data_IF_008075762585
#
_entry.id   IF_008075762585
#
_cell.length_a   1.000
_cell.length_b   1.000
_cell.length_c   1.000
_cell.angle_alpha   90.00
_cell.angle_beta   90.00
_cell.angle_gamma   90.00
#
_symmetry.space_group_name_H-M   'P 1'
#
loop_
_entity.id
_entity.type
_entity.pdbx_description
1 polymer ?
#
# COMPACT_ATOMS: atom_id res chain seq x y z
N UNK A 1 48.15 19.89 -37.18
CA UNK A 1 48.12 18.97 -36.14
C UNK A 1 47.41 19.05 -35.14
N UNK A 2 46.53 20.18 -34.57
CA UNK A 2 45.96 20.69 -33.83
C UNK A 2 44.35 20.14 -33.84
N UNK A 3 43.95 20.25 -35.04
CA UNK A 3 42.49 20.03 -35.17
C UNK A 3 42.03 18.59 -35.30
N UNK A 4 43.55 17.44 -35.31
CA UNK A 4 43.16 15.86 -35.37
C UNK A 4 43.21 15.58 -33.88
N UNK A 5 43.99 16.27 -32.84
CA UNK A 5 43.85 15.76 -31.59
C UNK A 5 42.30 16.40 -30.58
N UNK A 6 41.47 17.11 -31.14
CA UNK A 6 40.63 17.40 -30.44
C UNK A 6 39.40 16.75 -30.70
N UNK A 7 39.28 16.34 -32.31
CA UNK A 7 38.55 15.21 -32.28
C UNK A 7 39.02 13.62 -31.79
N UNK A 8 40.03 13.26 -31.61
CA UNK A 8 40.68 12.25 -30.99
C UNK A 8 39.87 12.37 -29.35
N UNK A 9 39.75 13.73 -28.80
CA UNK A 9 39.96 13.36 -27.18
C UNK A 9 38.08 13.76 -27.43
N UNK A 10 37.43 14.41 -28.31
CA UNK A 10 35.64 14.58 -28.66
C UNK A 10 35.43 12.74 -28.49
N UNK A 11 35.95 11.55 -28.95
CA UNK A 11 35.48 10.67 -28.90
C UNK A 11 35.56 9.23 -28.11
N UNK A 12 36.98 10.07 -27.12
CA UNK A 12 37.46 8.85 -25.82
C UNK A 12 36.12 9.89 -25.01
N UNK A 13 36.27 10.84 -25.10
CA UNK A 13 34.75 11.82 -23.97
C UNK A 13 33.54 10.95 -24.25
N UNK A 14 33.06 11.00 -25.54
CA UNK A 14 32.08 10.21 -26.31
C UNK A 14 32.18 8.80 -26.30
N UNK A 15 32.80 8.06 -25.89
CA UNK A 15 32.83 6.61 -25.18
C UNK A 15 33.22 7.01 -23.94
N UNK A 16 33.25 7.89 -22.88
CA UNK A 16 33.83 7.92 -21.69
C UNK A 16 32.23 8.29 -21.25
N UNK A 17 31.05 8.85 -21.94
CA UNK A 17 29.99 8.86 -21.67
C UNK A 17 29.23 8.02 -21.84
N UNK A 18 29.45 6.54 -22.18
CA UNK A 18 29.09 5.11 -22.53
C UNK A 18 27.96 5.44 -21.26
N UNK A 19 26.43 5.56 -21.39
CA UNK A 19 25.51 5.54 -20.42
C UNK A 19 25.65 4.60 -19.41
N UNK A 20 25.81 5.02 -18.77
CA UNK A 20 25.08 4.66 -17.19
C UNK A 20 23.69 4.15 -17.38
N UNK A 21 23.63 3.08 -17.26
CA UNK A 21 21.95 2.47 -17.90
C UNK A 21 21.37 2.24 -16.33
N UNK A 22 20.25 2.75 -16.14
CA UNK A 22 19.38 2.37 -15.00
C UNK A 22 19.23 1.06 -14.81
N UNK A 23 19.08 0.62 -13.25
CA UNK A 23 19.17 -0.76 -12.84
C UNK A 23 17.12 -1.37 -12.94
N UNK A 24 17.61 -2.33 -13.15
CA UNK A 24 16.31 -2.77 -13.92
C UNK A 24 15.83 -3.71 -12.13
N UNK A 25 14.28 -2.80 -12.25
CA UNK A 25 13.56 -3.68 -10.77
C UNK A 25 12.52 -4.68 -11.26
N UNK A 26 12.05 -5.62 -10.79
CA UNK A 26 11.57 -6.34 -11.08
C UNK A 26 10.25 -6.78 -9.84
N UNK A 27 9.67 -6.05 -9.62
CA UNK A 27 8.54 -6.35 -8.47
C UNK A 27 7.31 -7.18 -9.19
N UNK A 28 7.69 -8.19 -7.86
CA UNK A 28 6.70 -9.05 -7.03
C UNK A 28 5.33 -9.24 -6.18
N UNK A 29 4.32 -9.89 -6.11
CA UNK A 29 3.76 -9.86 -4.28
C UNK A 29 2.97 -11.01 -4.05
N UNK A 30 3.41 -11.37 -2.87
CA UNK A 30 3.19 -12.56 -2.88
C UNK A 30 1.79 -12.96 -3.18
N UNK A 31 1.20 -12.13 -3.20
CA UNK A 31 -0.59 -12.18 -3.25
C UNK A 31 -0.95 -11.04 -4.20
N UNK A 32 -1.65 -11.64 -4.81
CA UNK A 32 -2.68 -10.34 -5.88
C UNK A 32 -4.00 -9.88 -5.50
N UNK A 33 -4.37 -11.14 -4.39
CA UNK A 33 -5.64 -10.98 -4.17
C UNK A 33 -5.52 -11.12 -2.69
N UNK A 34 -6.14 -10.28 -1.46
CA UNK A 34 -6.33 -10.13 0.00
C UNK A 34 -8.06 -10.53 0.23
N UNK A 35 -8.32 -11.71 0.76
CA UNK A 35 -9.92 -11.90 0.84
C UNK A 35 -10.11 -12.06 2.61
N UNK A 36 -10.58 -10.57 2.17
CA UNK A 36 -11.51 -10.15 3.85
C UNK A 36 -12.72 -11.34 4.26
N UNK A 37 -12.17 -11.99 5.00
CA UNK A 37 -13.62 -12.97 5.53
C UNK A 37 -14.48 -12.55 7.06
N UNK A 38 -14.85 -13.32 7.03
CA UNK A 38 -16.03 -13.08 8.55
C UNK A 38 -14.87 -13.59 9.84
N UNK A 39 -14.60 -12.33 10.67
CA UNK A 39 -13.34 -12.77 11.61
C UNK A 39 -11.84 -12.68 11.12
N UNK A 40 -11.97 -11.49 10.17
CA UNK A 40 -10.48 -11.89 9.35
C UNK A 40 -10.23 -10.77 10.51
N UNK A 41 -8.98 -11.14 11.00
CA UNK A 41 -8.00 -10.24 11.87
C UNK A 41 -7.00 -9.44 11.35
N UNK A 42 -6.63 -9.65 10.33
CA UNK A 42 -5.47 -8.98 9.45
C UNK A 42 -4.25 -10.11 8.55
N UNK A 43 -3.24 -9.82 7.82
CA UNK A 43 -2.21 -10.18 7.20
C UNK A 43 -0.97 -10.00 6.86
N UNK A 44 -0.26 -10.29 6.64
CA UNK A 44 0.79 -9.99 6.17
C UNK A 44 0.97 -10.64 4.35
N UNK A 45 1.30 -9.00 3.91
CA UNK A 45 0.97 -9.06 2.51
C UNK A 45 2.76 -8.99 2.05
N UNK A 46 3.19 -9.86 1.71
CA UNK A 46 5.02 -10.11 1.25
C UNK A 46 5.08 -9.37 0.13
N UNK A 47 5.86 -8.23 -0.29
CA UNK A 47 5.67 -7.67 -1.34
C UNK A 47 7.75 -7.75 -1.37
N UNK A 48 8.29 -8.53 -2.78
CA UNK A 48 9.44 -8.81 -2.94
C UNK A 48 10.10 -8.69 -4.11
N UNK A 49 11.17 -9.00 -4.52
CA UNK A 49 11.39 -8.80 -5.99
C UNK A 49 13.15 -8.60 -6.45
N UNK A 50 13.52 -8.64 -7.13
CA UNK A 50 14.92 -8.79 -7.57
C UNK A 50 15.02 -7.30 -7.70
N UNK A 51 16.92 -6.89 -7.68
CA UNK A 51 17.62 -5.84 -8.57
C UNK A 51 19.00 -6.16 -9.03
N UNK A 52 18.63 -6.02 -10.66
CA UNK A 52 20.00 -6.29 -11.50
C UNK A 52 20.56 -5.24 -11.45
N UNK A 53 22.06 -5.04 -12.43
CA UNK A 53 22.62 -4.40 -13.01
C UNK A 53 21.70 -4.24 -14.32
N UNK A 54 22.25 -3.25 -15.44
CA UNK A 54 21.88 -3.35 -16.64
C UNK A 54 22.71 -4.22 -17.48
N UNK A 55 24.05 -4.92 -16.67
CA UNK A 55 24.77 -6.16 -16.82
C UNK A 55 24.22 -7.56 -16.73
N UNK A 56 22.94 -7.26 -15.80
CA UNK A 56 22.81 -8.67 -15.01
C UNK A 56 23.44 -9.01 -13.88
N UNK A 57 24.63 -8.54 -13.16
CA UNK A 57 25.23 -8.77 -11.93
C UNK A 57 24.85 -7.96 -10.84
N UNK A 58 24.92 -8.18 -9.87
CA UNK A 58 24.31 -8.43 -8.28
C UNK A 58 24.70 -7.01 -8.35
N UNK A 59 23.91 -5.95 -7.47
CA UNK A 59 23.79 -4.67 -7.39
C UNK A 59 22.71 -4.48 -5.99
N UNK A 60 22.69 -5.08 -5.03
CA UNK A 60 21.32 -4.55 -4.50
C UNK A 60 21.30 -4.01 -2.99
N UNK A 61 23.20 -4.49 -2.84
CA UNK A 61 24.15 -3.47 -2.03
C UNK A 61 23.84 -1.98 -1.87
N UNK A 62 24.06 -1.65 -3.59
CA UNK A 62 24.22 -0.07 -3.88
C UNK A 62 23.03 1.04 -3.75
N UNK A 63 22.42 0.14 -3.40
CA UNK A 63 20.51 0.66 -3.73
C UNK A 63 19.80 0.28 -1.87
N UNK A 64 19.33 1.82 -1.67
CA UNK A 64 18.46 1.94 -1.12
C UNK A 64 16.98 1.24 -1.05
N UNK A 65 16.41 0.56 -0.74
CA UNK A 65 14.95 0.52 -1.52
C UNK A 65 13.82 0.58 -0.19
N UNK A 66 12.92 1.13 -0.87
CA UNK A 66 10.96 1.85 -0.37
C UNK A 66 10.64 1.13 -1.30
N UNK A 67 9.64 0.46 -0.33
CA UNK A 67 8.26 -0.06 -0.73
C UNK A 67 7.13 0.92 -0.07
N UNK A 68 6.79 1.44 -0.91
CA UNK A 68 5.32 2.07 -0.72
C UNK A 68 3.67 1.44 -1.19
N UNK A 69 3.14 0.76 -0.04
CA UNK A 69 1.49 0.15 -0.33
C UNK A 69 0.39 1.57 0.12
N UNK A 70 -0.08 1.64 -0.73
CA UNK A 70 -0.96 2.79 -1.12
C UNK A 70 -2.27 2.15 -1.56
N UNK A 71 -3.54 2.45 -0.20
CA UNK A 71 -4.84 1.96 -0.62
C UNK A 71 -5.63 2.96 -1.23
N UNK A 72 -6.93 2.47 -1.77
CA UNK A 72 -7.69 3.09 -2.35
C UNK A 72 -7.77 4.62 -2.26
N UNK A 73 -7.63 5.06 -2.79
CA UNK A 73 -7.82 7.27 -2.97
C UNK A 73 -9.41 7.80 -2.87
N UNK A 74 -9.66 8.34 -1.53
CA UNK A 74 -10.93 8.23 -1.48
C UNK A 74 -10.98 9.91 -1.33
N UNK A 75 -12.18 10.97 -1.61
CA UNK A 75 -12.89 12.08 -0.74
C UNK A 75 -13.35 11.55 0.16
N UNK A 76 -12.84 12.46 1.32
CA UNK A 76 -13.59 12.69 2.96
C UNK A 76 -13.15 13.68 3.33
N UNK A 77 -14.44 14.04 4.08
CA UNK A 77 -14.57 15.05 5.35
C UNK A 77 -13.92 15.14 6.14
N UNK A 78 -12.63 15.74 6.74
CA UNK A 78 -12.16 15.65 7.86
C UNK A 78 -12.60 16.72 8.78
N UNK A 79 -13.04 16.72 9.97
CA UNK A 79 -13.51 17.11 11.29
C UNK A 79 -12.60 16.80 12.52
N UNK A 80 -12.40 18.26 12.49
CA UNK A 80 -11.38 18.98 14.45
C UNK A 80 -12.20 18.69 15.39
N UNK A 81 -12.31 17.79 16.42
CA UNK A 81 -13.17 17.09 17.48
C UNK A 81 -12.40 18.31 18.48
N UNK A 82 -13.02 19.26 18.84
CA UNK A 82 -12.17 19.80 20.39
C UNK A 82 -13.51 19.90 21.50
N UNK A 83 -12.82 19.59 22.53
CA UNK A 83 -13.72 19.72 23.93
C UNK A 83 -14.06 21.50 24.42
N UNK A 84 -15.14 21.55 24.43
CA UNK A 84 -15.94 23.26 24.44
C UNK A 84 -16.91 23.18 25.67
N UNK A 85 -17.14 23.70 27.04
CA UNK A 85 -17.24 23.30 28.05
C UNK A 85 -17.89 22.17 28.08
N UNK A 86 -16.91 21.00 28.26
CA UNK A 86 -17.04 20.14 28.81
C UNK A 86 -17.78 19.09 28.10
N UNK A 87 -17.76 19.33 26.66
CA UNK A 87 -18.51 18.10 25.33
C UNK A 87 -17.63 18.25 24.32
N UNK A 88 -17.60 17.69 23.62
CA UNK A 88 -16.93 17.30 22.84
C UNK A 88 -17.78 17.47 21.65
N UNK A 89 -17.04 18.73 20.49
CA UNK A 89 -17.91 19.04 19.35
C UNK A 89 -16.78 19.27 18.31
N UNK A 90 -17.86 19.03 17.04
CA UNK A 90 -17.02 19.24 15.76
C UNK A 90 -16.92 20.70 15.20
N UNK A 91 -15.60 21.31 15.93
CA UNK A 91 -15.55 22.89 15.97
C UNK A 91 -14.47 23.47 14.46
N UNK A 92 -14.62 22.80 13.63
CA UNK A 92 -14.17 23.02 12.45
C UNK A 92 -13.65 21.37 11.44
N UNK A 93 -13.86 21.75 10.07
CA UNK A 93 -13.71 20.85 9.08
C UNK A 93 -12.70 21.17 7.58
N UNK A 94 -12.47 20.26 7.33
CA UNK A 94 -11.64 20.38 5.53
C UNK A 94 -12.27 19.27 5.11
N UNK A 95 -12.31 19.40 3.84
CA UNK A 95 -13.08 18.66 2.31
C UNK A 95 -11.05 18.08 1.68
N UNK A 96 -11.12 16.82 1.84
CA UNK A 96 -9.61 16.12 0.80
C UNK A 96 -10.32 15.62 -0.22
N UNK A 97 -9.85 16.07 -1.44
CA UNK A 97 -10.41 15.21 -2.38
C UNK A 97 -9.53 13.82 -2.96
N UNK A 98 -8.71 13.65 -2.47
CA UNK A 98 -8.08 12.60 -2.39
C UNK A 98 -6.87 12.61 -0.83
N UNK A 99 -7.74 11.10 -0.36
CA UNK A 99 -6.40 10.59 1.00
C UNK A 99 -6.38 9.39 0.58
N UNK A 100 -5.03 8.66 0.57
CA UNK A 100 -5.35 7.35 0.70
C UNK A 100 -5.82 6.51 2.24
N UNK A 101 -6.82 5.64 1.67
CA UNK A 101 -7.79 4.85 2.87
C UNK A 101 -6.40 3.79 3.46
N UNK A 102 -5.42 3.63 2.91
CA UNK A 102 -4.26 2.81 3.93
C UNK A 102 -2.77 3.26 3.17
N UNK A 103 -1.95 3.41 4.13
CA UNK A 103 -0.43 4.15 3.70
C UNK A 103 0.47 3.46 4.22
N UNK A 104 1.44 2.16 3.88
CA UNK A 104 2.33 1.65 4.41
C UNK A 104 3.63 2.33 3.72
N UNK A 105 4.19 2.52 4.34
CA UNK A 105 6.29 2.82 3.98
C UNK A 105 7.04 1.40 4.84
N UNK A 106 8.00 0.65 4.04
CA UNK A 106 8.72 0.11 4.28
C UNK A 106 10.63 0.33 3.65
N UNK A 107 11.37 0.48 4.25
CA UNK A 107 12.57 0.90 3.98
C UNK A 107 13.76 0.30 4.39
N UNK A 108 14.68 0.27 2.99
CA UNK A 108 16.10 -0.25 4.24
C UNK A 108 16.95 0.64 5.34
N UNK A 109 16.44 1.76 5.05
CA UNK A 109 17.34 2.53 6.19
C UNK A 109 15.67 3.68 6.20
N UNK A 110 16.55 4.65 7.58
CA UNK A 110 15.35 5.78 7.71
C UNK A 110 15.44 6.97 6.33
N UNK A 111 14.45 7.09 5.90
CA UNK A 111 14.17 7.90 4.75
C UNK A 111 14.97 9.11 4.38
N UNK A 112 15.12 9.86 5.57
CA UNK A 112 16.21 10.78 6.05
C UNK A 112 17.67 10.84 5.55
N UNK A 113 17.69 9.02 5.01
CA UNK A 113 19.11 8.83 4.96
C UNK A 113 19.51 8.23 3.35
N UNK A 114 18.20 8.20 3.08
CA UNK A 114 18.37 7.49 1.70
C UNK A 114 17.95 8.72 0.99
N UNK A 115 17.14 9.70 0.59
CA UNK A 115 16.90 10.82 0.13
C UNK A 115 16.58 12.05 0.57
N UNK A 116 16.45 13.27 0.24
CA UNK A 116 16.55 14.73 0.43
C UNK A 116 15.35 15.36 0.61
N UNK A 117 14.50 15.68 1.42
CA UNK A 117 13.21 16.16 1.38
C UNK A 117 12.10 16.65 0.17
N UNK A 118 12.77 17.16 -1.27
CA UNK A 118 12.15 17.20 -1.94
C UNK A 118 11.89 15.99 -2.74
N UNK A 119 12.82 15.05 -3.25
CA UNK A 119 13.24 13.98 -3.95
C UNK A 119 11.83 12.88 -2.97
N UNK A 120 11.88 12.43 -1.45
CA UNK A 120 11.00 12.58 -0.67
C UNK A 120 9.61 12.83 -0.75
N UNK A 121 9.11 14.40 -1.22
CA UNK A 121 7.92 15.04 -1.28
C UNK A 121 7.38 14.57 -3.09
N UNK A 122 8.09 14.51 -3.73
CA UNK A 122 8.19 14.08 -4.93
C UNK A 122 7.32 12.27 -5.49
N UNK A 123 7.94 11.72 -4.19
CA UNK A 123 7.41 10.29 -4.68
C UNK A 123 6.78 9.50 -3.23
N UNK A 124 6.49 11.01 -2.14
CA UNK A 124 5.33 10.55 -1.63
C UNK A 124 6.31 9.56 -0.56
N UNK A 125 7.81 9.70 0.00
CA UNK A 125 8.03 8.51 0.84
C UNK A 125 7.83 9.12 2.37
N UNK A 126 6.74 8.44 3.32
CA UNK A 126 6.69 8.94 4.20
C UNK A 126 5.31 10.03 4.51
N UNK A 127 5.14 9.60 5.47
CA UNK A 127 3.83 10.45 5.97
C UNK A 127 4.30 11.95 6.03
N UNK A 128 5.62 12.30 6.39
CA UNK A 128 5.40 13.87 6.77
C UNK A 128 5.69 14.86 4.66
N UNK A 129 5.98 13.78 4.36
CA UNK A 129 6.07 14.04 2.91
C UNK A 129 4.58 13.35 1.94
N UNK A 130 3.48 12.86 2.51
CA UNK A 130 2.16 12.14 1.64
C UNK A 130 1.60 14.04 1.74
N UNK A 131 1.26 13.74 0.02
CA UNK A 131 0.50 14.72 -0.21
C UNK A 131 -0.90 14.44 0.08
N UNK A 132 -1.78 15.62 0.48
CA UNK A 132 -3.24 15.29 0.40
C UNK A 132 -3.64 17.03 -0.47
N UNK A 133 -5.04 16.62 -1.39
CA UNK A 133 -5.54 17.34 -1.91
C UNK A 133 -6.87 18.09 -1.15
N UNK A 134 -6.52 19.20 -0.52
CA UNK A 134 -7.81 19.91 -0.08
C UNK A 134 -8.21 20.76 -1.05
N UNK A 135 -9.60 20.83 -0.69
CA UNK A 135 -10.82 21.38 -1.72
C UNK A 135 -10.64 23.12 -1.35
N UNK A 136 -10.14 24.19 -2.15
CA UNK A 136 -10.27 25.31 -1.65
C UNK A 136 -8.84 25.84 -1.39
N UNK A 137 -8.95 27.29 -1.49
CA UNK A 137 -7.69 27.95 -0.69
C UNK A 137 -7.77 27.53 0.78
N UNK A 138 -6.26 26.88 1.41
CA UNK A 138 -6.92 26.91 3.03
C UNK A 138 -5.34 27.75 2.89
N UNK A 139 -5.49 28.12 4.28
CA UNK A 139 -4.41 28.52 4.75
C UNK A 139 -2.94 27.72 4.91
N UNK A 140 -2.16 27.67 4.96
CA UNK A 140 -0.62 26.42 4.89
C UNK A 140 -0.84 25.99 6.12
N UNK A 141 -0.91 27.49 7.22
CA UNK A 141 -0.78 26.25 8.97
C UNK A 141 -2.13 25.53 8.76
N UNK A 142 -3.23 25.93 8.37
CA UNK A 142 -4.14 25.31 8.30
C UNK A 142 -4.39 23.82 8.18
N UNK A 143 -3.10 23.73 6.73
CA UNK A 143 -3.64 22.23 5.66
C UNK A 143 -2.48 21.80 6.82
N UNK A 144 -1.66 22.11 7.14
CA UNK A 144 -0.45 20.95 7.95
C UNK A 144 -1.44 20.80 9.44
N UNK A 145 -2.12 21.87 9.97
CA UNK A 145 -2.93 21.28 11.00
C UNK A 145 -3.55 19.85 10.59
N UNK A 146 -4.72 20.42 9.83
CA UNK A 146 -5.47 19.18 9.29
C UNK A 146 -4.68 18.18 8.91
N UNK A 147 -3.38 18.26 8.23
CA UNK A 147 -3.04 16.95 7.74
C UNK A 147 -2.54 15.97 8.65
N UNK A 148 -1.56 16.74 9.65
CA UNK A 148 -1.26 15.82 11.02
C UNK A 148 -2.10 15.29 11.33
N UNK A 149 -3.32 15.80 12.00
CA UNK A 149 -4.73 15.64 12.56
C UNK A 149 -4.83 14.20 11.79
N UNK A 150 -5.04 13.67 10.52
CA UNK A 150 -5.45 12.84 9.74
C UNK A 150 -4.14 12.07 9.67
N UNK A 151 -2.85 12.02 9.42
CA UNK A 151 -2.10 11.25 9.50
C UNK A 151 -2.18 10.53 11.11
N UNK A 152 -2.29 11.26 12.36
CA UNK A 152 -2.81 10.64 13.60
C UNK A 152 -3.62 9.91 13.93
N UNK A 153 -4.71 10.15 12.88
CA UNK A 153 -5.72 9.69 13.54
C UNK A 153 -5.52 8.01 12.80
N UNK A 154 -5.20 8.58 11.46
CA UNK A 154 -5.02 6.85 10.90
C UNK A 154 -3.53 6.03 11.50
N UNK A 155 -2.73 7.29 11.81
CA UNK A 155 -1.41 6.11 12.72
C UNK A 155 -2.24 5.21 14.11
N UNK A 156 -3.14 6.05 14.81
CA UNK A 156 -3.52 5.30 15.83
C UNK A 156 -4.48 4.24 15.56
N UNK A 157 -5.25 4.11 14.23
CA UNK A 157 -5.98 3.03 14.10
C UNK A 157 -5.08 1.71 13.27
N UNK A 158 -3.39 2.59 13.04
CA UNK A 158 -2.91 1.23 12.22
C UNK A 158 -3.22 1.21 10.80
N UNK A 159 -3.73 2.15 10.37
CA UNK A 159 -4.15 2.44 9.03
C UNK A 159 -2.84 2.97 7.62
N UNK A 160 -2.52 3.74 9.37
CA UNK A 160 -1.26 4.80 8.84
C UNK A 160 0.21 3.90 9.07
N UNK A 161 1.40 3.95 8.09
CA UNK A 161 2.53 2.97 9.18
C UNK A 161 4.09 3.43 8.51
N UNK A 162 4.81 3.45 9.03
CA UNK A 162 6.58 3.99 8.84
C UNK A 162 7.25 2.36 9.25
N UNK A 163 7.64 2.17 8.71
CA UNK A 163 8.68 0.75 8.94
C UNK A 163 9.85 1.01 8.50
N UNK A 164 10.98 2.00 8.74
CA UNK A 164 12.43 1.81 8.80
C UNK A 164 13.11 0.87 9.04
N UNK A 165 13.91 0.31 8.11
CA UNK A 165 14.66 -0.78 8.19
C UNK A 165 13.69 -2.20 8.19
N UNK A 166 12.47 -1.58 7.46
CA UNK A 166 11.67 -2.59 7.38
C UNK A 166 11.55 -3.92 6.05
N UNK A 167 12.83 -3.43 5.41
CA UNK A 167 13.08 -3.88 3.71
C UNK A 167 14.23 -4.61 3.86
N UNK A 168 14.08 -5.88 3.67
CA UNK A 168 16.03 -6.69 4.40
C UNK A 168 16.34 -7.44 2.48
N UNK A 169 17.63 -7.30 2.42
CA UNK A 169 18.03 -7.15 0.77
C UNK A 169 19.14 -8.61 1.49
N UNK A 170 18.46 -9.63 0.67
CA UNK A 170 19.37 -11.31 0.80
C UNK A 170 20.41 -11.07 -0.18
N UNK A 171 21.50 -11.89 -0.09
CA UNK A 171 22.44 -12.47 -1.06
C UNK A 171 23.01 -11.70 -2.62
N UNK A 172 22.32 -9.76 -2.37
CA UNK A 172 23.14 -8.68 -2.93
C UNK A 172 22.20 -8.51 -3.94
N UNK A 173 21.06 -9.12 -4.01
CA UNK A 173 20.03 -8.99 -5.35
C UNK A 173 18.40 -9.38 -5.25
N UNK A 174 18.07 -9.99 -3.99
CA UNK A 174 16.30 -10.21 -3.50
C UNK A 174 16.34 -9.38 -2.41
N UNK A 175 15.05 -8.87 -2.55
CA UNK A 175 14.63 -7.46 -1.47
C UNK A 175 13.54 -8.07 -1.30
N UNK A 176 13.24 -8.11 0.01
CA UNK A 176 12.16 -8.46 1.04
C UNK A 176 11.24 -7.42 1.78
N UNK A 177 10.03 -6.92 1.98
CA UNK A 177 9.30 -6.24 2.24
C UNK A 177 7.73 -7.04 3.21
N UNK A 178 7.78 -6.90 4.85
CA UNK A 178 6.31 -6.99 4.58
C UNK A 178 5.80 -6.31 5.34
N UNK A 179 4.44 -5.87 5.09
CA UNK A 179 3.28 -5.37 5.23
C UNK A 179 2.52 -5.95 6.12
N UNK A 180 2.05 -5.04 7.04
CA UNK A 180 0.97 -5.75 7.91
C UNK A 180 -0.90 -4.91 7.07
N UNK A 181 -1.11 -5.75 7.16
CA UNK A 181 -2.87 -4.96 6.71
C UNK A 181 -3.74 -5.67 8.37
N UNK A 182 -4.29 -4.81 8.67
CA UNK A 182 -5.31 -4.96 9.66
C UNK A 182 -6.49 -5.14 9.40
N UNK A 183 -6.96 -5.61 10.39
CA UNK A 183 -8.65 -6.39 10.31
C UNK A 183 -9.28 -5.26 9.48
N UNK A 184 -9.34 -4.04 9.60
CA UNK A 184 -9.94 -2.71 9.23
C UNK A 184 -9.64 -2.16 8.63
N UNK A 185 -8.65 -2.85 7.09
CA UNK A 185 -8.56 -2.35 6.08
C UNK A 185 -9.18 -2.09 5.32
N UNK A 186 -9.59 -1.70 4.15
CA UNK A 186 -10.94 -0.91 3.59
C UNK A 186 -10.93 -1.47 2.05
N UNK A 187 -11.82 -2.09 1.57
CA UNK A 187 -11.71 -3.03 0.33
C UNK A 187 -11.06 -2.19 -0.82
N UNK A 188 -10.58 -2.53 -2.12
CA UNK A 188 -10.44 -2.36 -3.23
C UNK A 188 -8.71 -2.44 -3.19
N UNK A 189 -8.56 -1.16 -4.69
CA UNK A 189 -6.91 -1.92 -5.06
C UNK A 189 -6.11 -0.86 -4.68
N UNK A 190 -5.36 -1.49 -3.97
CA UNK A 190 -3.65 -1.38 -3.41
C UNK A 190 -2.95 -1.27 -4.78
N UNK A 191 -1.66 -0.25 -4.85
CA UNK A 191 -0.76 0.20 -5.40
C UNK A 191 0.79 -0.05 -4.32
N UNK A 192 1.04 -1.02 -4.99
CA UNK A 192 2.15 -1.35 -4.27
C UNK A 192 3.49 -0.34 -5.27
N UNK A 193 4.37 0.34 -4.77
CA UNK A 193 5.02 1.16 -5.24
C UNK A 193 6.35 0.51 -4.61
N UNK A 194 7.20 0.09 -5.46
CA UNK A 194 9.33 0.21 -5.13
C UNK A 194 9.66 0.76 -5.99
N UNK A 195 10.37 1.15 -4.86
CA UNK A 195 11.44 2.63 -5.32
C UNK A 195 12.95 1.90 -5.29
N UNK A 196 14.27 1.64 -6.08
CA UNK A 196 15.46 1.90 -6.06
C UNK A 196 16.09 2.77 -5.83
N UNK A 197 17.08 3.64 -4.83
CA UNK A 197 17.31 4.65 -4.25
C UNK A 197 19.12 4.62 -4.55
N UNK A 198 19.65 5.78 -5.18
CA UNK A 198 21.40 5.74 -5.08
C UNK A 198 21.51 6.95 -5.00
N UNK A 199 22.52 7.15 -4.16
CA UNK A 199 23.04 8.71 -4.44
C UNK A 199 21.77 9.77 -3.58
N UNK A 200 20.74 9.67 -3.07
CA UNK A 200 19.61 10.55 -2.68
C UNK A 200 18.69 10.56 -3.74
N UNK A 201 18.56 9.84 -4.99
CA UNK A 201 17.71 9.72 -5.89
C UNK A 201 17.23 8.22 -6.36
N UNK A 202 16.27 8.89 -6.93
CA UNK A 202 15.46 7.58 -7.31
C UNK A 202 16.42 6.74 -8.93
N UNK A 203 16.47 5.98 -9.02
CA UNK A 203 16.90 5.25 -10.02
C UNK A 203 16.08 4.48 -10.81
N UNK A 204 15.51 4.04 -10.22
CA UNK A 204 14.38 3.00 -10.89
C UNK A 204 13.20 3.03 -9.93
N UNK A 205 12.01 2.60 -10.14
CA UNK A 205 10.66 2.62 -9.98
C UNK A 205 10.01 1.64 -10.68
N UNK A 206 9.43 0.47 -9.63
CA UNK A 206 7.87 -0.37 -10.29
C UNK A 206 6.98 -0.86 -9.55
N UNK A 207 5.56 -0.84 -9.76
CA UNK A 207 4.54 -1.09 -9.56
C UNK A 207 3.53 -2.22 -9.29
N UNK A 208 3.32 -2.78 -8.44
CA UNK A 208 2.35 -4.45 -8.62
C UNK A 208 1.14 -3.21 -7.88
N UNK A 209 0.23 -4.16 -8.37
CA UNK A 209 -1.38 -3.97 -7.57
C UNK A 209 -2.03 -5.23 -6.46
N UNK A 210 -2.62 -4.64 -5.75
CA UNK A 210 -3.32 -5.64 -4.39
C UNK A 210 -4.77 -5.86 -4.95
N UNK A 211 -5.55 -6.34 -5.15
CA UNK A 211 -7.00 -6.37 -4.56
C UNK A 211 -7.34 -6.83 -3.42
N UNK A 212 -8.27 -6.03 -2.87
CA UNK A 212 -8.69 -6.49 -1.35
C UNK A 212 -9.94 -6.16 -1.57
N UNK A 213 -10.79 -7.55 -1.21
CA UNK A 213 -12.24 -7.63 -1.34
C UNK A 213 -12.63 -8.68 -0.49
N UNK A 214 -14.07 -8.99 -0.02
CA UNK A 214 -14.78 -9.39 1.22
C UNK A 214 -14.79 -10.48 0.83
N UNK A 215 -14.42 -11.78 0.82
CA UNK A 215 -15.11 -13.34 0.70
C UNK A 215 -15.95 -13.63 1.66
N UNK A 216 -17.43 -13.55 1.42
CA UNK A 216 -18.54 -14.04 1.96
C UNK A 216 -18.78 -15.30 1.38
N UNK A 217 -19.26 -16.07 2.59
CA UNK A 217 -19.96 -17.54 2.50
C UNK A 217 -20.76 -17.65 1.05
N UNK A 218 -21.10 -16.19 1.39
CA UNK A 218 -22.39 -16.24 -0.47
C UNK A 218 -21.87 -16.96 -1.57
N UNK A 219 -20.51 -16.88 -1.57
CA UNK A 219 -19.98 -17.14 -2.97
C UNK A 219 -19.93 -18.69 -3.28
N UNK A 220 -19.64 -19.65 -1.85
CA UNK A 220 -20.07 -21.10 -1.82
C UNK A 220 -20.90 -21.52 -2.10
N UNK A 221 -22.14 -21.49 -0.99
CA UNK A 221 -23.64 -21.26 -1.12
C UNK A 221 -24.23 -21.14 -2.99
N UNK A 222 -24.02 -20.00 -3.45
CA UNK A 222 -24.14 -20.07 -4.74
C UNK A 222 -23.35 -20.55 -6.05
N UNK A 223 -22.01 -21.39 -5.43
CA UNK A 223 -21.70 -22.26 -6.60
C UNK A 223 -22.31 -23.46 -6.23
N UNK A 224 -22.58 -23.95 -4.81
CA UNK A 224 -23.08 -24.89 -4.50
C UNK A 224 -24.36 -25.51 -5.09
N UNK A 225 -25.62 -24.37 -5.20
CA UNK A 225 -26.38 -23.96 -5.50
C UNK A 225 -26.71 -23.85 -7.18
N UNK A 226 -25.74 -23.60 -7.92
CA UNK A 226 -25.65 -23.77 -9.25
C UNK A 226 -24.74 -24.71 -10.07
N UNK A 227 -23.77 -25.49 -9.40
CA UNK A 227 -23.45 -26.68 -10.14
C UNK A 227 -24.18 -27.76 -9.30
N UNK A 228 -24.68 -27.87 -8.28
CA UNK A 228 -25.19 -29.06 -7.95
C UNK A 228 -26.55 -28.58 -7.33
N UNK A 229 -27.44 -27.73 -7.93
CA UNK A 229 -28.93 -27.43 -7.63
C UNK A 229 -30.16 -28.81 -7.16
N UNK A 230 -29.92 -29.78 -7.75
CA UNK A 230 -30.67 -31.12 -7.23
C UNK A 230 -30.58 -31.20 -5.89
N UNK A 231 -29.35 -31.54 -5.74
CA UNK A 231 -28.40 -32.13 -4.06
C UNK A 231 -28.51 -31.22 -3.07
N UNK A 232 -28.77 -29.22 -3.35
CA UNK A 232 -29.20 -28.39 -2.43
C UNK A 232 -30.68 -27.93 -2.29
N UNK A 233 -31.33 -28.23 -3.10
CA UNK A 233 -33.16 -28.30 -3.02
C UNK A 233 -33.24 -28.95 -2.01
N UNK A 234 -32.61 -30.59 -2.02
CA UNK A 234 -32.97 -32.19 -1.16
C UNK A 234 -32.26 -31.20 0.14
N UNK A 235 -31.54 -30.98 0.25
CA UNK A 235 -30.90 -30.38 1.53
C UNK A 235 -31.61 -29.14 2.05
N UNK A 236 -32.26 -28.43 1.61
CA UNK A 236 -32.74 -26.97 2.28
C UNK A 236 -34.41 -27.57 2.51
N UNK A 237 -35.01 -28.72 1.79
CA UNK A 237 -36.41 -28.93 2.29
C UNK A 237 -35.48 -30.16 3.16
N UNK A 238 -34.79 -30.68 3.35
CA UNK A 238 -34.05 -31.87 4.51
C UNK A 238 -34.30 -30.73 5.93
N UNK A 239 -33.78 -29.77 6.00
CA UNK A 239 -33.61 -28.77 6.39
C UNK A 239 -34.96 -27.83 7.15
N UNK A 240 -36.01 -27.61 6.25
CA UNK A 240 -37.00 -27.24 6.50
C UNK A 240 -37.92 -28.07 7.45
N UNK A 241 -38.02 -29.08 7.05
CA UNK A 241 -38.56 -30.44 7.87
C UNK A 241 -38.60 -30.25 9.14
N UNK A 242 -36.80 -30.67 9.17
CA UNK A 242 -36.34 -30.68 10.73
C UNK A 242 -36.81 -29.53 11.35
N UNK A 243 -36.55 -28.01 10.83
CA UNK A 243 -37.39 -27.19 11.69
C UNK A 243 -38.29 -26.52 12.07
N UNK A 244 -39.67 -27.23 10.89
CA UNK A 244 -40.60 -26.63 11.57
C UNK A 244 -41.25 -28.45 12.25
N UNK A 245 -40.53 -29.32 12.28
CA UNK A 245 -40.81 -30.24 13.38
C UNK A 245 -40.00 -29.77 14.88
N UNK A 246 -38.89 -29.58 14.69
CA UNK A 246 -38.45 -28.99 15.96
C UNK A 246 -39.00 -27.86 16.51
N UNK A 247 -39.35 -27.09 15.87
CA UNK A 247 -40.49 -25.75 16.73
C UNK A 247 -41.52 -25.87 17.30
N UNK A 248 -42.43 -27.10 16.40
CA UNK A 248 -43.39 -27.90 16.67
C UNK A 248 -43.16 -28.82 18.11
N UNK A 249 -42.10 -29.36 18.43
CA UNK A 249 -41.91 -29.92 19.84
C UNK A 249 -41.33 -29.37 20.81
N UNK A 250 -41.09 -28.02 20.48
CA UNK A 250 -40.66 -26.86 21.53
C UNK A 250 -41.85 -26.29 21.56
N UNK A 251 -42.92 -25.92 20.85
CA UNK A 251 -44.29 -25.04 21.52
C UNK A 251 -45.01 -26.22 21.70
N UNK A 252 -45.04 -27.65 21.90
CA UNK A 252 -46.38 -28.97 21.85
C UNK A 252 -45.31 -29.20 23.87
N UNK A 253 -44.25 -28.47 23.98
CA UNK A 253 -43.41 -28.72 25.20
C UNK A 253 -43.56 -27.64 26.58
N UNK A 254 -44.91 -26.75 25.53
CA UNK A 254 -44.99 -25.66 26.89
C UNK A 254 -46.49 -25.68 26.50
#
# INVERSE_FOLDING_TARGET
>A
MKRRLGSAFALVAALLLGGARDPILVPEVSQHEVDLRQGFTGTELLLFGAILTPEGSRAAQDYDIVVVLKGPTQSIVLREKQKVAGIWINVDSTELRSAPSYYALASTRPIKDIVDDKTAAIYELGLKWLQLSPIGAIDPGEQTRFSDGLVDLNRRSGLYREEEGGVKVSEQVLYQARIWLPSQVPTGTYTAETYAVSNGRVVASASSQVEVRKLGFERATANFAQDYGFAYGMLAVLVSIGMGWLAGRLFALR
#
